data_IF_575488853722
#
_entry.id   IF_575488853722
#
_cell.length_a   1.000
_cell.length_b   1.000
_cell.length_c   1.000
_cell.angle_alpha   90.00
_cell.angle_beta   90.00
_cell.angle_gamma   90.00
#
_symmetry.space_group_name_H-M   'P 1'
#
loop_
_entity.id
_entity.type
_entity.pdbx_description
1 polymer ?
#
# COMPACT_ATOMS: atom_id res chain seq x y z
N UNK A 1 -1.01 5.42 -23.29
CA UNK A 1 -1.19 6.41 -22.12
C UNK A 1 -2.28 5.83 -21.28
N UNK A 2 -2.09 4.52 -20.46
CA UNK A 2 -2.72 4.09 -19.84
C UNK A 2 -2.23 3.23 -18.55
N UNK A 3 -1.29 3.42 -18.24
CA UNK A 3 -0.58 3.08 -17.00
C UNK A 3 -0.37 3.65 -16.34
N UNK A 4 -0.07 5.26 -16.26
CA UNK A 4 0.21 6.41 -15.45
C UNK A 4 -0.94 6.67 -14.78
N UNK A 5 -2.24 6.64 -15.09
CA UNK A 5 -3.36 7.47 -14.31
C UNK A 5 -3.92 5.47 -13.24
N UNK A 6 -3.66 4.71 -13.58
CA UNK A 6 -3.93 3.70 -13.02
C UNK A 6 -3.24 3.57 -11.53
N UNK A 7 -2.02 3.67 -11.62
CA UNK A 7 -0.88 4.47 -10.62
C UNK A 7 -1.49 5.59 -9.85
N UNK A 8 -1.73 6.57 -10.07
CA UNK A 8 -1.75 7.16 -9.45
C UNK A 8 -3.14 7.42 -8.59
N UNK A 9 -4.19 6.25 -9.15
CA UNK A 9 -5.25 6.52 -8.36
C UNK A 9 -5.55 5.12 -7.50
N UNK A 10 -4.66 4.17 -7.52
CA UNK A 10 -4.31 3.25 -6.89
C UNK A 10 -3.48 3.75 -5.65
N UNK A 11 -2.36 4.65 -5.76
CA UNK A 11 -1.62 5.26 -4.98
C UNK A 11 -2.72 5.79 -3.99
N UNK A 12 -3.33 6.73 -4.12
CA UNK A 12 -4.54 7.58 -3.64
C UNK A 12 -5.64 6.41 -2.94
N UNK A 13 -6.06 5.43 -3.53
CA UNK A 13 -7.01 4.41 -2.86
C UNK A 13 -6.13 3.66 -1.53
N UNK A 14 -4.65 3.19 -2.01
CA UNK A 14 -4.17 2.47 -0.63
C UNK A 14 -3.64 3.79 0.51
N UNK A 15 -3.40 5.14 -0.12
CA UNK A 15 -2.86 5.77 0.84
C UNK A 15 -4.76 5.88 1.95
N UNK A 16 -5.38 6.23 1.32
CA UNK A 16 -6.59 6.46 1.82
C UNK A 16 -6.91 5.03 2.96
N UNK A 17 -7.29 3.79 2.78
CA UNK A 17 -6.89 2.80 3.06
C UNK A 17 -6.06 2.68 4.10
N UNK A 18 -4.68 2.78 4.23
CA UNK A 18 -3.65 3.15 5.15
C UNK A 18 -4.43 4.24 6.44
N UNK A 19 -4.77 5.36 5.87
CA UNK A 19 -5.43 6.61 7.05
C UNK A 19 -6.91 6.01 7.00
N UNK A 20 -7.78 5.75 7.01
CA UNK A 20 -8.80 4.93 7.41
C UNK A 20 -8.33 4.15 8.30
N UNK A 21 -8.18 2.71 8.00
CA UNK A 21 -7.88 1.65 8.91
C UNK A 21 -6.77 1.84 10.44
N UNK A 22 -5.57 2.62 9.76
CA UNK A 22 -4.73 2.78 10.99
C UNK A 22 -4.66 4.23 11.26
N UNK A 23 -5.24 5.35 10.66
CA UNK A 23 -5.34 7.04 11.75
C UNK A 23 -4.03 7.07 10.98
N UNK A 24 -3.35 7.35 9.81
CA UNK A 24 -2.25 7.79 9.68
C UNK A 24 -2.61 9.05 9.08
N UNK A 25 -1.53 9.72 8.42
CA UNK A 25 -2.04 11.06 7.47
C UNK A 25 -1.69 10.81 6.02
N UNK A 26 -2.42 11.23 5.14
CA UNK A 26 -1.97 10.89 3.69
C UNK A 26 -1.04 11.68 3.85
N UNK A 27 -0.42 13.02 3.81
CA UNK A 27 0.40 13.81 3.01
C UNK A 27 1.74 13.02 4.12
N UNK A 28 1.53 12.20 4.81
CA UNK A 28 2.86 11.96 5.59
C UNK A 28 3.16 10.33 4.51
N UNK A 29 2.49 9.88 4.43
CA UNK A 29 2.21 8.42 3.49
C UNK A 29 2.75 9.11 2.17
N UNK A 30 2.43 10.45 1.80
CA UNK A 30 2.93 10.78 0.04
C UNK A 30 4.06 11.53 0.49
N UNK A 31 5.04 11.74 1.40
CA UNK A 31 5.48 12.18 1.08
C UNK A 31 7.40 11.65 0.81
N UNK A 32 6.85 10.21 1.00
CA UNK A 32 8.36 9.69 0.48
C UNK A 32 8.87 8.77 1.86
N UNK A 33 8.85 9.13 2.96
CA UNK A 33 8.54 8.07 4.35
C UNK A 33 8.43 6.55 3.71
N UNK A 34 9.24 5.97 4.69
CA UNK A 34 9.06 4.79 4.83
C UNK A 34 8.20 4.59 5.66
N UNK A 35 7.15 2.72 5.71
CA UNK A 35 6.72 2.53 6.45
C UNK A 35 7.36 2.29 7.93
N UNK A 36 8.48 2.35 8.27
CA UNK A 36 9.31 1.96 9.40
C UNK A 36 9.16 3.39 9.91
N UNK A 37 9.36 4.64 9.04
CA UNK A 37 9.42 6.23 9.31
C UNK A 37 8.05 6.53 9.98
N UNK A 38 6.81 6.22 8.89
CA UNK A 38 5.46 6.06 9.88
C UNK A 38 4.79 5.69 10.82
N UNK A 39 5.86 4.71 11.83
CA UNK A 39 5.33 3.89 13.04
C UNK A 39 4.07 2.76 11.99
N UNK A 40 4.35 1.98 10.78
CA UNK A 40 4.42 1.02 10.26
C UNK A 40 4.69 0.30 10.28
N UNK A 41 4.64 -0.84 11.59
CA UNK A 41 5.05 -1.97 11.26
C UNK A 41 4.76 -3.30 10.78
N UNK A 42 5.56 -4.48 10.87
CA UNK A 42 5.19 -5.88 9.83
C UNK A 42 3.98 -6.43 10.20
N UNK A 43 3.18 -6.42 11.53
CA UNK A 43 1.88 -6.52 12.13
C UNK A 43 0.79 -5.89 11.24
N UNK A 44 1.12 -4.17 11.29
CA UNK A 44 0.19 -3.49 10.38
C UNK A 44 0.42 -3.27 9.01
N UNK A 45 1.51 -4.10 8.30
CA UNK A 45 1.47 -4.62 7.31
C UNK A 45 0.73 -6.17 6.38
N UNK A 46 0.87 -6.82 7.54
CA UNK A 46 -0.04 -8.18 7.47
C UNK A 46 -1.18 -7.85 7.43
N UNK A 47 -1.81 -7.10 8.49
CA UNK A 47 -2.94 -6.60 8.57
C UNK A 47 -3.79 -5.84 7.24
N UNK A 48 -2.86 -5.09 6.54
CA UNK A 48 -2.92 -4.11 5.42
C UNK A 48 -3.41 -5.13 4.64
N UNK A 49 -2.33 -6.18 4.15
CA UNK A 49 -2.09 -7.35 3.02
C UNK A 49 -3.61 -8.09 3.17
N UNK A 50 -4.10 -8.16 4.05
CA UNK A 50 -5.28 -9.14 4.33
C UNK A 50 -6.60 -7.96 3.79
N UNK A 51 -6.62 -6.85 4.37
CA UNK A 51 -7.19 -6.08 3.73
C UNK A 51 -7.71 -6.01 2.11
N UNK A 52 -6.34 -5.57 1.40
CA UNK A 52 -6.26 -5.37 0.11
C UNK A 52 -6.82 -6.81 -0.20
N UNK A 53 -6.81 -7.69 -0.29
CA UNK A 53 -7.29 -9.07 -0.47
C UNK A 53 -8.38 -8.86 -0.59
N UNK A 54 -9.27 -8.56 0.39
CA UNK A 54 -10.78 -8.08 0.83
C UNK A 54 -11.44 -7.41 0.19
N UNK A 55 -11.29 -5.75 -0.07
CA UNK A 55 -11.34 -4.83 -0.81
C UNK A 55 -11.32 -4.76 -1.97
N UNK A 56 -9.89 -5.19 -2.29
CA UNK A 56 -9.16 -5.62 -3.70
C UNK A 56 -9.11 -6.87 -4.41
N UNK A 57 -9.15 -7.61 -4.26
CA UNK A 57 -9.05 -9.10 -4.36
C UNK A 57 -7.51 -9.38 -4.80
N UNK A 58 -6.77 -8.14 -3.82
CA UNK A 58 -5.31 -8.95 -4.63
C UNK A 58 -4.28 -9.43 -2.88
N UNK A 59 -3.63 -10.30 -3.39
CA UNK A 59 -3.14 -11.43 -2.90
C UNK A 59 -1.62 -11.23 -3.03
N UNK A 60 -1.47 -10.45 -1.32
CA UNK A 60 -0.37 -10.53 -0.83
C UNK A 60 0.35 -11.68 -0.07
N UNK A 61 1.78 -12.09 -0.32
CA UNK A 61 2.63 -13.22 0.61
C UNK A 61 3.17 -12.76 1.44
N UNK A 62 3.44 -12.87 2.54
CA UNK A 62 4.78 -12.54 3.42
C UNK A 62 5.83 -12.32 3.36
N UNK A 63 5.85 -10.73 3.07
CA UNK A 63 7.57 -10.20 2.42
C UNK A 63 7.54 -9.39 1.45
N UNK A 64 5.79 -9.35 0.49
CA UNK A 64 5.61 -8.76 -0.39
C UNK A 64 5.84 -7.47 0.10
N UNK A 65 5.39 -6.97 1.39
CA UNK A 65 5.49 -5.36 1.49
C UNK A 65 6.34 -5.70 2.48
N UNK A 66 7.19 -4.64 3.02
CA UNK A 66 8.48 -4.37 4.15
C UNK A 66 7.85 -2.87 4.44
N UNK A 67 8.71 -2.95 5.93
CA UNK A 67 8.25 -1.74 6.95
C UNK A 67 9.53 -0.26 5.91
N UNK A 68 10.24 -1.34 5.22
CA UNK A 68 11.40 -0.63 4.86
C UNK A 68 11.10 0.16 3.42
N UNK A 69 9.60 -0.34 2.94
CA UNK A 69 9.07 0.08 1.86
C UNK A 69 8.40 1.69 1.75
N UNK A 70 8.75 2.54 0.91
CA UNK A 70 8.25 4.11 0.78
C UNK A 70 6.25 3.51 0.06
N UNK A 71 5.13 4.29 0.44
CA UNK A 71 3.99 4.15 -0.60
C UNK A 71 4.40 3.73 -1.71
N UNK A 72 4.96 4.65 -2.91
CA UNK A 72 5.36 4.58 -4.19
C UNK A 72 5.60 2.86 -3.90
N UNK A 73 6.68 2.07 -3.41
CA UNK A 73 7.25 1.03 -3.57
C UNK A 73 6.19 0.25 -3.35
N UNK A 74 5.12 0.12 -2.25
CA UNK A 74 4.31 -0.76 -1.84
C UNK A 74 3.19 -0.73 -3.33
N UNK A 75 2.48 0.41 -3.81
CA UNK A 75 1.66 0.84 -4.63
C UNK A 75 2.36 -0.02 -6.04
N UNK A 76 3.64 -0.31 -6.45
CA UNK A 76 4.19 -0.75 -7.16
C UNK A 76 4.15 -2.47 -7.26
N UNK A 77 4.27 -2.66 -5.53
CA UNK A 77 4.35 -4.46 -5.55
C UNK A 77 2.64 -4.82 -5.78
N UNK A 78 1.57 -3.99 -5.25
CA UNK A 78 -0.03 -4.11 -5.13
C UNK A 78 -0.03 -3.87 -6.80
N UNK A 79 0.57 -3.07 -7.60
CA UNK A 79 0.01 -3.19 -9.20
C UNK A 79 0.22 -4.27 -9.78
N UNK A 80 1.31 -4.65 -9.70
CA UNK A 80 1.79 -5.97 -10.30
C UNK A 80 1.28 -6.89 -9.66
N UNK A 81 0.93 -7.24 -8.50
CA UNK A 81 0.20 -8.39 -7.89
C UNK A 81 -1.41 -8.42 -8.55
N UNK A 82 -2.23 -7.16 -8.87
CA UNK A 82 -3.63 -7.04 -9.41
C UNK A 82 -3.52 -7.43 -10.65
N UNK A 83 -2.72 -7.23 -11.45
CA UNK A 83 -2.53 -7.43 -13.09
C UNK A 83 -2.25 -9.02 -12.98
N UNK A 84 -1.83 -10.07 -12.40
CA UNK A 84 -1.89 -11.06 -12.26
C UNK A 84 -2.61 -11.83 -11.72
N UNK A 85 -3.97 -10.93 -10.88
CA UNK A 85 -5.22 -12.16 -10.17
C UNK A 85 -6.80 -11.78 -11.47
#
# INVERSE_FOLDING_TARGET
MTVLTVQTSLKHQVSALISEKFGLDEAELISGATFDELDIDSLILVELSLILRKEMGVVLQEGDLKSAFTLDEAVAVIAAKADQA
#
